data_IF_631296573873
#
_entry.id   IF_631296573873
#
_cell.length_a   1.000
_cell.length_b   1.000
_cell.length_c   1.000
_cell.angle_alpha   90.00
_cell.angle_beta   90.00
_cell.angle_gamma   90.00
#
_symmetry.space_group_name_H-M   'P 1'
#
loop_
_entity.id
_entity.type
_entity.pdbx_description
1 polymer ?
#
# COMPACT_ATOMS: atom_id res chain seq x y z
N UNK A 1 -25.15 24.85 -10.89
CA UNK A 1 -23.94 23.73 -10.52
C UNK A 1 -24.45 23.03 -11.94
N UNK A 2 -23.10 22.70 -12.17
CA UNK A 2 -22.81 21.93 -14.18
C UNK A 2 -23.76 20.53 -13.29
N UNK A 3 -24.44 19.70 -14.49
CA UNK A 3 -25.31 18.76 -14.61
C UNK A 3 -24.61 17.91 -16.00
N UNK A 4 -24.27 16.62 -15.42
CA UNK A 4 -23.68 15.73 -16.61
C UNK A 4 -25.05 15.67 -17.58
N UNK A 5 -24.99 15.81 -18.95
CA UNK A 5 -26.15 15.44 -20.09
C UNK A 5 -26.40 14.43 -20.46
N UNK A 6 -25.50 13.63 -20.45
CA UNK A 6 -25.66 11.86 -20.65
C UNK A 6 -25.06 10.86 -19.53
N UNK A 7 -25.24 9.99 -19.41
CA UNK A 7 -24.34 8.90 -18.37
C UNK A 7 -23.19 8.63 -19.82
N UNK A 8 -22.10 8.83 -18.48
CA UNK A 8 -20.68 8.18 -18.83
C UNK A 8 -20.91 6.60 -19.27
N UNK A 9 -20.45 6.38 -20.64
CA UNK A 9 -20.44 4.64 -20.82
C UNK A 9 -20.09 3.99 -20.00
N UNK A 10 -20.42 2.00 -20.31
CA UNK A 10 -19.69 1.79 -19.36
C UNK A 10 -18.01 1.33 -19.73
N UNK A 11 -18.07 1.59 -20.62
CA UNK A 11 -15.87 1.28 -20.60
C UNK A 11 -15.21 2.38 -20.01
N UNK A 12 -15.80 3.97 -20.38
CA UNK A 12 -14.92 5.08 -19.72
C UNK A 12 -15.24 4.86 -18.06
N UNK A 13 -16.34 4.35 -17.63
CA UNK A 13 -16.52 4.46 -15.92
C UNK A 13 -15.59 3.09 -15.49
N UNK A 14 -15.68 2.16 -16.36
CA UNK A 14 -14.75 1.16 -15.80
C UNK A 14 -13.00 0.94 -16.12
N UNK A 15 -12.64 1.82 -16.91
CA UNK A 15 -11.26 2.61 -17.04
C UNK A 15 -10.69 3.86 -15.72
N UNK A 16 -12.24 4.55 -15.77
CA UNK A 16 -11.66 5.71 -14.11
C UNK A 16 -11.62 5.01 -13.21
N UNK A 17 -12.86 3.25 -13.15
CA UNK A 17 -12.37 2.30 -11.73
C UNK A 17 -10.91 1.48 -11.40
N UNK A 18 -10.56 1.18 -12.60
CA UNK A 18 -9.23 0.62 -12.71
C UNK A 18 -7.98 1.05 -12.40
N UNK A 19 -8.36 2.39 -13.03
CA UNK A 19 -6.91 3.65 -12.32
C UNK A 19 -7.14 4.00 -10.52
N UNK A 20 -8.25 3.65 -10.25
CA UNK A 20 -8.28 3.77 -8.67
C UNK A 20 -7.80 2.46 -8.43
N UNK A 21 -8.26 1.22 -8.71
CA UNK A 21 -7.18 -0.15 -8.38
C UNK A 21 -6.26 -0.32 -8.46
N UNK A 22 -5.70 0.22 -9.77
CA UNK A 22 -3.98 -0.06 -9.64
C UNK A 22 -3.22 0.69 -9.23
N UNK A 23 -3.83 2.27 -8.28
CA UNK A 23 -2.92 2.73 -6.81
C UNK A 23 -2.85 1.67 -5.74
N UNK A 24 -3.84 0.84 -5.61
CA UNK A 24 -3.97 -0.44 -4.96
C UNK A 24 -2.10 -1.74 -4.66
N UNK A 25 -2.21 -1.57 -6.01
CA UNK A 25 -1.20 -2.70 -6.25
C UNK A 25 0.26 -1.72 -6.09
N UNK A 26 0.41 -0.65 -6.69
CA UNK A 26 1.77 0.32 -6.23
C UNK A 26 1.78 0.57 -4.62
N UNK A 27 0.08 0.32 -3.67
CA UNK A 27 0.73 0.66 -2.52
C UNK A 27 1.37 -0.65 -1.64
N UNK A 28 0.61 -1.80 -2.53
CA UNK A 28 1.20 -3.09 -2.05
C UNK A 28 2.66 -3.44 -2.37
N UNK A 29 2.99 -3.60 -3.57
CA UNK A 29 4.30 -3.25 -3.64
C UNK A 29 5.76 -2.46 -2.88
N UNK A 30 5.00 -1.75 -2.74
CA UNK A 30 5.87 -0.79 -2.02
C UNK A 30 5.88 -1.35 -0.14
N UNK A 31 4.42 -1.54 0.39
CA UNK A 31 4.39 -2.09 1.69
C UNK A 31 5.37 -3.46 1.47
N UNK A 32 5.07 -4.27 0.34
CA UNK A 32 6.14 -5.46 0.30
C UNK A 32 7.65 -5.02 0.59
N UNK A 33 8.27 -4.18 -0.32
CA UNK A 33 9.50 -3.61 0.07
C UNK A 33 9.91 -3.17 0.91
N UNK A 34 9.30 -2.66 1.74
CA UNK A 34 9.66 -2.18 3.19
C UNK A 34 9.85 -3.55 3.98
N UNK A 35 9.28 -4.04 3.98
CA UNK A 35 8.96 -4.84 5.01
C UNK A 35 9.71 -5.72 4.90
N UNK A 36 10.15 -6.27 3.73
CA UNK A 36 11.38 -7.00 3.69
C UNK A 36 12.82 -6.50 3.88
N UNK A 37 13.01 -4.99 3.88
CA UNK A 37 13.93 -4.13 4.42
C UNK A 37 13.93 -4.34 5.38
N UNK A 38 12.90 -4.05 6.43
CA UNK A 38 12.58 -3.75 7.72
C UNK A 38 13.45 -5.34 8.00
N UNK A 39 12.37 -6.41 8.12
CA UNK A 39 13.27 -7.79 8.35
C UNK A 39 14.34 -8.17 8.02
N UNK A 40 15.50 -7.61 6.94
CA UNK A 40 16.74 -7.96 6.68
C UNK A 40 17.60 -7.08 8.07
N UNK A 41 17.31 -6.19 8.40
CA UNK A 41 17.59 -5.53 9.55
C UNK A 41 18.81 -4.00 9.05
N UNK A 42 19.03 -4.35 8.00
CA UNK A 42 19.57 -3.48 6.91
C UNK A 42 18.96 -2.27 6.69
N UNK A 43 18.01 -1.35 7.02
CA UNK A 43 17.07 -0.43 7.13
C UNK A 43 17.48 0.42 8.39
N UNK A 44 17.93 1.41 7.95
CA UNK A 44 18.48 2.41 9.28
C UNK A 44 17.40 3.78 9.16
N UNK A 45 16.25 3.80 8.93
CA UNK A 45 15.41 5.13 8.70
C UNK A 45 14.29 4.59 8.96
N UNK A 46 14.01 3.52 9.71
CA UNK A 46 12.81 3.65 10.43
C UNK A 46 13.27 2.97 12.13
N UNK A 47 12.66 3.68 12.69
CA UNK A 47 12.70 3.98 14.56
C UNK A 47 10.91 3.26 14.88
N UNK A 48 11.24 2.05 15.51
CA UNK A 48 10.40 1.39 15.98
C UNK A 48 10.27 1.71 17.55
N UNK A 49 9.07 2.39 18.48
CA UNK A 49 9.43 2.28 19.98
C UNK A 49 8.98 1.33 19.97
N UNK A 50 9.52 -0.13 20.80
CA UNK A 50 9.48 -0.98 21.42
C UNK A 50 9.26 -0.74 22.76
N UNK A 51 7.76 -1.01 23.40
CA UNK A 51 7.95 -1.06 24.74
C UNK A 51 8.47 -2.01 24.87
N UNK A 52 9.55 -2.43 25.50
CA UNK A 52 10.65 -3.71 26.57
C UNK A 52 9.77 -4.72 26.73
N UNK A 53 8.60 -5.11 26.14
CA UNK A 53 7.69 -6.32 26.59
C UNK A 53 7.33 -7.42 25.77
N UNK A 54 8.14 -7.78 24.67
CA UNK A 54 7.89 -8.68 23.97
C UNK A 54 9.17 -9.39 22.81
N UNK A 55 10.26 -9.77 24.39
CA UNK A 55 11.57 -10.72 23.91
C UNK A 55 10.53 -11.97 24.28
N UNK A 56 9.88 -12.43 23.09
CA UNK A 56 10.15 -14.26 22.69
C UNK A 56 9.41 -14.01 21.20
N UNK A 57 10.91 -14.60 20.10
CA UNK A 57 10.32 -14.74 18.87
C UNK A 57 11.52 -15.54 18.17
N UNK A 58 11.76 -16.55 18.22
CA UNK A 58 13.12 -17.32 17.69
C UNK A 58 13.02 -17.50 16.37
N UNK A 59 13.65 -17.19 15.47
CA UNK A 59 14.21 -18.26 13.95
C UNK A 59 15.66 -18.30 14.00
N UNK A 60 16.66 -18.87 14.12
CA UNK A 60 17.83 -19.69 13.61
C UNK A 60 17.80 -19.39 12.22
#
# INVERSE_FOLDING_TARGET
MAVPKKKTSKGKRNQRHAHWKAKAGVAAQKAMSLGKAVLSGRAQGFVYPIAEDAEAGEDS
#
